data_IF_227514069733
#
_entry.id   IF_227514069733
#
_cell.length_a   1.000
_cell.length_b   1.000
_cell.length_c   1.000
_cell.angle_alpha   90.00
_cell.angle_beta   90.00
_cell.angle_gamma   90.00
#
_symmetry.space_group_name_H-M   'P 1'
#
loop_
_entity.id
_entity.type
_entity.pdbx_description
1 polymer ?
#
# COMPACT_ATOMS: atom_id res chain seq x y z
N UNK A 1 -7.01 23.40 14.80
CA UNK A 1 -6.36 22.44 14.17
C UNK A 1 -5.09 22.11 15.14
N UNK A 2 -4.95 20.94 15.07
CA UNK A 2 -3.87 20.30 16.04
C UNK A 2 -2.62 21.01 15.58
N UNK A 3 -1.87 21.46 16.37
CA UNK A 3 -0.02 21.64 15.77
C UNK A 3 0.59 20.62 15.92
N UNK A 4 1.34 20.13 14.66
CA UNK A 4 1.78 19.15 14.25
C UNK A 4 3.37 19.71 13.84
N UNK A 5 4.49 19.02 14.77
CA UNK A 5 6.05 19.29 14.67
C UNK A 5 5.95 19.47 13.12
N UNK A 6 5.69 18.88 12.35
CA UNK A 6 6.18 18.96 10.61
C UNK A 6 5.23 19.54 10.03
N UNK A 7 4.99 19.91 8.39
CA UNK A 7 3.53 20.45 8.20
C UNK A 7 3.74 18.84 7.20
N UNK A 8 2.17 18.86 7.34
CA UNK A 8 1.51 17.85 6.49
C UNK A 8 0.38 18.27 4.95
N UNK A 9 0.70 17.66 3.82
CA UNK A 9 0.48 18.01 2.56
C UNK A 9 0.74 16.51 1.79
N UNK A 10 -0.12 16.18 0.75
CA UNK A 10 0.11 15.72 -0.68
C UNK A 10 1.53 16.13 -1.44
N UNK A 11 1.88 17.24 -1.55
CA UNK A 11 2.97 18.26 -2.05
C UNK A 11 4.40 16.96 -1.59
N UNK A 12 4.49 16.38 -0.16
CA UNK A 12 5.74 15.68 0.00
C UNK A 12 5.41 14.54 -0.12
N UNK A 13 4.10 13.52 -0.95
CA UNK A 13 4.00 12.48 -1.40
C UNK A 13 5.46 11.71 -1.88
N UNK A 14 5.95 12.85 -2.42
CA UNK A 14 7.05 12.58 -3.56
C UNK A 14 8.58 12.52 -2.78
N UNK A 15 8.73 12.88 -1.52
CA UNK A 15 9.83 13.16 -0.88
C UNK A 15 10.64 12.31 -0.52
N UNK A 16 11.96 11.82 -0.24
CA UNK A 16 12.86 11.11 -0.39
C UNK A 16 13.97 11.17 0.50
N UNK A 17 13.67 10.79 1.82
CA UNK A 17 15.04 11.02 2.94
C UNK A 17 16.44 10.01 2.22
N UNK A 18 17.36 10.44 1.89
CA UNK A 18 18.52 9.94 1.69
C UNK A 18 19.49 9.86 2.95
N UNK A 19 20.32 8.78 3.06
CA UNK A 19 21.23 8.60 4.26
C UNK A 19 21.57 9.27 4.50
N UNK A 20 22.34 10.14 3.75
CA UNK A 20 23.21 11.86 4.70
C UNK A 20 22.39 12.53 5.59
N UNK A 21 20.79 12.75 5.14
CA UNK A 21 19.67 13.54 5.51
C UNK A 21 18.91 12.41 6.53
N UNK A 22 19.03 11.68 6.66
CA UNK A 22 18.26 10.68 7.79
C UNK A 22 19.15 10.86 9.03
N UNK A 23 17.94 10.76 10.08
CA UNK A 23 17.99 10.56 11.56
C UNK A 23 18.25 9.12 11.90
N UNK A 24 16.34 8.42 11.36
CA UNK A 24 16.56 6.82 11.81
C UNK A 24 16.32 6.41 10.62
N UNK A 25 16.72 4.75 10.31
CA UNK A 25 15.72 3.86 9.35
C UNK A 25 15.24 2.85 10.44
N UNK A 26 14.04 2.86 9.67
CA UNK A 26 12.85 2.04 10.67
C UNK A 26 12.41 0.90 9.59
N UNK A 27 13.16 -0.25 9.93
CA UNK A 27 12.18 -1.37 8.94
C UNK A 27 13.77 -1.42 8.16
N UNK A 28 12.77 -1.83 6.54
CA UNK A 28 13.92 -1.99 5.48
C UNK A 28 14.55 -3.11 5.68
N UNK A 29 15.48 -2.92 4.42
CA UNK A 29 16.36 -4.31 3.88
C UNK A 29 17.24 -4.45 4.78
N UNK A 30 17.67 -4.19 5.85
CA UNK A 30 18.84 -4.84 7.15
C UNK A 30 17.86 -5.04 8.65
N UNK A 31 16.31 -4.52 8.47
CA UNK A 31 15.83 -4.98 10.19
C UNK A 31 13.97 -5.42 9.47
N UNK A 32 13.68 -5.25 10.74
CA UNK A 32 11.91 -5.84 10.39
C UNK A 32 11.46 -5.02 10.28
N UNK A 33 10.55 -4.70 9.37
CA UNK A 33 9.43 -3.62 9.31
C UNK A 33 8.40 -4.56 8.94
N UNK A 34 6.94 -3.62 9.52
CA UNK A 34 5.88 -4.20 9.61
C UNK A 34 4.94 -3.07 9.76
N UNK A 35 3.74 -3.03 9.04
CA UNK A 35 2.25 -2.09 9.37
C UNK A 35 1.13 -3.42 8.89
N UNK A 36 0.12 -3.08 10.04
CA UNK A 36 -1.12 -3.84 9.93
C UNK A 36 -1.83 -3.11 10.33
N UNK A 37 -3.35 -2.78 9.34
CA UNK A 37 -4.27 -2.60 10.06
C UNK A 37 -5.87 -3.49 10.51
N UNK A 38 -6.11 -3.21 11.31
CA UNK A 38 -7.42 -4.10 12.05
C UNK A 38 -8.47 -3.86 12.30
N UNK A 39 -9.76 -4.32 11.85
CA UNK A 39 -10.60 -3.95 12.42
C UNK A 39 -11.11 -4.61 13.67
N UNK A 40 -11.54 -3.65 14.40
CA UNK A 40 -11.76 -3.77 16.03
C UNK A 40 -13.30 -3.33 16.44
N UNK A 41 -13.69 -4.10 17.75
CA UNK A 41 -15.07 -3.08 17.93
C UNK A 41 -14.93 -2.30 18.69
N UNK A 42 -15.58 -0.86 18.28
CA UNK A 42 -15.36 0.35 18.95
C UNK A 42 -15.26 0.68 20.19
N UNK A 43 -15.70 -0.57 20.69
CA UNK A 43 -15.20 -0.33 22.53
C UNK A 43 -14.07 -0.95 22.62
N UNK A 44 -13.28 -2.02 21.88
CA UNK A 44 -11.87 -2.08 22.27
C UNK A 44 -10.81 -1.28 21.94
N UNK A 45 -11.46 0.06 21.57
CA UNK A 45 -10.46 1.38 20.70
C UNK A 45 -10.68 2.57 21.82
N UNK A 46 -9.85 2.83 22.13
CA UNK A 46 -8.95 3.98 23.17
C UNK A 46 -8.97 5.05 21.42
N UNK A 47 -10.00 6.24 21.43
CA UNK A 47 -9.85 6.68 20.12
C UNK A 47 -8.91 8.03 20.25
N UNK A 48 -7.86 8.34 19.29
CA UNK A 48 -6.67 8.81 19.29
C UNK A 48 -5.23 8.51 19.80
N UNK A 49 -5.37 7.23 20.41
CA UNK A 49 -4.33 6.88 21.22
C UNK A 49 -3.72 6.46 20.49
N UNK A 50 -2.16 6.75 21.04
CA UNK A 50 -0.64 6.52 20.28
C UNK A 50 -0.03 5.66 21.61
N UNK A 51 0.24 4.52 21.27
CA UNK A 51 1.40 3.70 21.85
C UNK A 51 2.38 3.34 21.77
N UNK A 52 3.75 3.29 22.29
CA UNK A 52 4.95 3.06 21.94
C UNK A 52 5.51 2.32 22.95
N UNK A 53 5.88 0.93 22.26
CA UNK A 53 6.63 -0.34 23.11
C UNK A 53 8.27 -0.75 22.18
N UNK A 54 9.30 -0.07 23.69
CA UNK A 54 10.27 -0.03 23.01
C UNK A 54 10.61 1.23 23.08
N UNK A 55 11.96 1.49 22.40
CA UNK A 55 12.87 3.15 22.38
C UNK A 55 12.00 3.79 21.05
N UNK A 56 11.69 5.03 22.10
CA UNK A 56 10.68 6.11 20.90
C UNK A 56 12.24 6.97 20.53
N UNK A 57 11.63 7.91 19.52
CA UNK A 57 12.29 8.61 18.88
C UNK A 57 13.54 9.04 19.76
N UNK A 58 13.42 10.14 20.69
CA UNK A 58 14.59 10.79 21.43
C UNK A 58 15.39 9.55 21.98
N UNK A 59 15.44 8.14 22.40
CA UNK A 59 16.22 7.20 22.40
C UNK A 59 16.67 6.89 21.50
N UNK A 60 16.74 7.14 20.31
CA UNK A 60 17.59 6.63 19.18
C UNK A 60 18.54 7.36 18.83
N UNK A 61 19.38 6.59 18.41
CA UNK A 61 21.05 7.30 17.48
C UNK A 61 21.04 7.88 16.46
N UNK A 62 21.28 8.61 16.14
CA UNK A 62 21.46 9.39 14.63
C UNK A 62 22.13 8.61 13.24
N UNK A 63 21.50 7.58 12.50
CA UNK A 63 22.32 7.39 11.44
C UNK A 63 21.72 5.37 11.77
N UNK A 64 21.37 5.32 12.85
CA UNK A 64 20.70 3.94 12.78
C UNK A 64 19.56 3.44 12.21
N UNK A 65 19.58 1.88 12.30
CA UNK A 65 18.33 1.51 12.11
C UNK A 65 17.91 0.59 13.46
N UNK A 66 16.45 0.42 13.45
CA UNK A 66 15.50 0.04 14.04
C UNK A 66 14.83 -1.11 13.71
N UNK A 67 14.20 -1.87 14.41
CA UNK A 67 12.67 -2.53 14.09
C UNK A 67 11.44 -2.09 14.26
N UNK A 68 10.63 -1.98 13.63
CA UNK A 68 9.34 -1.53 12.90
C UNK A 68 8.04 -2.12 12.73
N UNK A 69 7.52 -1.73 14.32
CA UNK A 69 5.97 -2.33 13.59
C UNK A 69 5.10 -1.34 14.36
N UNK A 70 3.79 -1.15 12.65
CA UNK A 70 2.54 -0.12 13.33
C UNK A 70 1.39 -1.01 12.85
N UNK A 71 0.99 -1.20 14.07
CA UNK A 71 -0.41 -1.93 14.60
C UNK A 71 -1.41 -0.73 14.48
N UNK A 72 -2.44 -0.89 13.22
CA UNK A 72 -3.28 0.51 13.62
C UNK A 72 -4.51 -0.45 14.12
N UNK A 73 -5.08 -0.05 14.82
CA UNK A 73 -6.57 -0.93 15.07
C UNK A 73 -8.07 0.36 15.00
N UNK A 74 -9.16 0.04 13.87
CA UNK A 74 -9.81 0.79 13.17
C UNK A 74 -11.06 0.56 13.81
N UNK A 75 -12.00 1.48 13.87
CA UNK A 75 -13.41 1.13 14.24
C UNK A 75 -14.71 2.15 14.01
N UNK A 76 -15.61 1.33 13.72
CA UNK A 76 -17.11 2.45 13.16
C UNK A 76 -17.92 1.76 12.63
N UNK A 77 -19.51 2.13 11.87
CA UNK A 77 -20.14 1.35 11.66
C UNK A 77 -19.84 0.19 10.66
N UNK A 78 -19.16 1.06 9.77
CA UNK A 78 -19.05 0.21 8.36
C UNK A 78 -17.60 -0.33 8.12
N UNK A 79 -16.89 0.00 9.15
CA UNK A 79 -15.80 -1.06 9.75
C UNK A 79 -15.57 -3.03 9.14
N UNK A 80 -15.63 -2.99 8.48
CA UNK A 80 -15.62 -4.95 8.06
C UNK A 80 -14.17 -5.01 7.93
N UNK A 81 -13.85 -6.64 8.40
CA UNK A 81 -12.70 -6.78 8.14
C UNK A 81 -11.93 -6.85 6.67
N UNK A 82 -12.97 -6.73 5.58
CA UNK A 82 -12.44 -6.35 4.04
C UNK A 82 -11.75 -5.30 3.61
N UNK A 83 -12.02 -4.11 4.61
CA UNK A 83 -11.51 -2.57 4.61
C UNK A 83 -9.87 -3.20 4.78
N UNK A 84 -10.05 -3.69 5.50
CA UNK A 84 -8.04 -3.70 6.63
C UNK A 84 -7.25 -3.61 5.34
N UNK A 85 -7.09 -4.12 4.32
CA UNK A 85 -6.17 -4.16 3.30
C UNK A 85 -6.26 -2.93 2.26
N UNK A 86 -7.42 -2.37 2.09
CA UNK A 86 -7.69 -0.67 1.64
C UNK A 86 -6.86 -0.56 2.61
N UNK A 87 -7.47 0.18 3.78
CA UNK A 87 -7.00 1.00 5.06
C UNK A 87 -5.53 1.17 4.76
N UNK A 88 -4.79 -0.22 4.89
CA UNK A 88 -3.44 -0.19 5.67
C UNK A 88 -2.81 0.02 4.26
N UNK A 89 -2.93 0.11 2.91
CA UNK A 89 -2.30 0.89 1.64
C UNK A 89 -2.20 2.07 2.12
N UNK A 90 -3.73 2.74 2.80
CA UNK A 90 -3.47 4.44 2.70
C UNK A 90 -2.64 5.15 3.85
N UNK A 91 -1.72 3.78 4.54
CA UNK A 91 -0.54 4.01 5.84
C UNK A 91 0.71 4.79 4.42
N UNK A 92 0.56 4.04 3.29
CA UNK A 92 1.72 4.55 2.44
C UNK A 92 1.45 6.28 2.31
N UNK A 93 0.36 6.66 1.81
CA UNK A 93 0.00 7.84 1.45
C UNK A 93 0.19 8.96 2.58
N UNK A 94 -0.37 8.65 3.71
CA UNK A 94 -0.78 9.27 5.27
C UNK A 94 0.69 9.52 5.75
N UNK A 95 1.51 8.35 5.56
CA UNK A 95 2.70 8.82 6.15
C UNK A 95 4.00 9.62 5.44
N UNK A 96 3.57 9.44 3.91
CA UNK A 96 4.43 10.30 3.21
C UNK A 96 3.82 12.01 2.58
N UNK A 97 2.78 12.15 3.29
CA UNK A 97 2.60 13.82 3.38
C UNK A 97 3.05 14.22 4.63
N UNK A 98 3.46 13.31 5.57
CA UNK A 98 4.32 14.10 6.98
C UNK A 98 5.86 14.75 6.46
N UNK A 99 5.46 15.63 6.29
CA UNK A 99 7.34 16.55 5.80
C UNK A 99 8.77 15.62 6.31
N UNK A 100 9.46 15.49 5.85
CA UNK A 100 10.52 14.41 6.25
C UNK A 100 10.87 13.16 6.64
N UNK A 101 9.08 12.64 6.66
CA UNK A 101 8.82 11.24 6.89
C UNK A 101 8.55 10.74 5.58
N UNK A 102 9.66 9.34 5.41
CA UNK A 102 8.88 8.62 4.18
C UNK A 102 8.53 7.14 4.56
N UNK A 103 8.18 6.62 3.80
CA UNK A 103 7.65 5.25 3.78
C UNK A 103 7.14 4.88 2.16
N UNK A 104 8.06 3.19 2.58
CA UNK A 104 7.84 2.52 1.52
C UNK A 104 7.57 0.93 1.39
N UNK A 105 6.98 0.47 0.59
CA UNK A 105 6.62 -0.46 0.23
C UNK A 105 5.32 -1.00 1.36
N UNK A 106 4.76 -2.13 1.70
CA UNK A 106 3.85 -2.25 2.39
C UNK A 106 4.06 -3.68 3.70
N UNK A 107 3.01 -4.11 4.13
CA UNK A 107 3.11 -5.29 5.11
C UNK A 107 4.21 -5.62 5.62
N UNK A 108 5.12 -6.85 5.90
CA UNK A 108 5.94 -7.24 6.18
C UNK A 108 7.47 -6.43 5.88
N UNK A 109 7.43 -6.12 4.83
CA UNK A 109 8.46 -5.38 4.12
C UNK A 109 8.42 -3.76 4.37
N UNK A 110 7.73 -3.54 5.40
CA UNK A 110 7.90 -1.60 5.54
C UNK A 110 9.45 -1.13 5.62
N UNK A 111 9.27 0.10 4.62
CA UNK A 111 10.66 0.85 4.73
C UNK A 111 10.58 2.12 5.07
N UNK A 112 11.00 2.39 6.38
CA UNK A 112 11.06 3.97 6.33
C UNK A 112 11.78 4.71 7.23
N UNK A 113 12.00 6.12 6.75
CA UNK A 113 12.87 7.21 7.20
C UNK A 113 12.56 8.58 7.51
N UNK A 114 12.92 8.61 8.62
CA UNK A 114 12.98 10.21 9.39
C UNK A 114 14.03 11.04 9.32
N UNK A 115 13.80 12.02 8.44
CA UNK A 115 14.82 13.49 8.81
C UNK A 115 15.43 13.58 9.55
N UNK A 116 16.47 14.43 9.46
CA UNK A 116 17.14 15.28 10.58
C UNK A 116 16.23 16.25 11.16
N UNK A 117 15.72 17.10 10.14
CA UNK A 117 15.08 18.47 10.05
C UNK A 117 13.63 17.89 11.47
N UNK A 118 13.48 17.04 11.02
CA UNK A 118 12.39 16.22 11.33
C UNK A 118 12.32 15.67 12.97
N UNK A 119 13.03 14.83 13.09
CA UNK A 119 13.47 14.44 14.22
C UNK A 119 13.89 15.53 14.63
N UNK A 120 14.67 16.55 14.72
CA UNK A 120 15.17 17.61 15.83
C UNK A 120 13.69 18.22 16.05
N UNK A 121 12.70 18.04 15.42
CA UNK A 121 11.52 18.88 16.38
C UNK A 121 10.40 17.97 16.56
N UNK A 122 10.37 16.87 17.35
CA UNK A 122 10.01 15.84 17.75
C UNK A 122 10.82 14.69 18.48
N UNK A 123 10.11 15.05 20.03
CA UNK A 123 10.73 14.17 20.86
C UNK A 123 9.90 12.80 21.38
N UNK A 124 9.42 12.62 20.27
CA UNK A 124 8.33 11.24 20.20
C UNK A 124 7.75 11.12 18.87
N UNK A 125 7.54 9.68 18.46
CA UNK A 125 6.45 9.19 17.57
C UNK A 125 4.94 9.39 17.87
N UNK A 126 4.38 9.94 19.14
CA UNK A 126 3.25 9.73 19.37
C UNK A 126 2.58 11.32 18.55
N UNK A 127 3.41 12.51 18.10
CA UNK A 127 2.72 13.69 17.56
C UNK A 127 2.72 12.83 15.73
N UNK A 128 3.22 11.90 15.27
CA UNK A 128 3.32 11.58 13.93
C UNK A 128 2.17 10.46 13.91
N UNK A 129 2.48 9.41 14.92
CA UNK A 129 0.63 8.55 15.11
C UNK A 129 -0.61 9.56 15.02
N UNK A 130 -0.33 10.69 16.21
CA UNK A 130 -1.52 11.46 16.42
C UNK A 130 -2.49 12.11 14.06
N UNK A 131 -0.93 12.52 14.20
CA UNK A 131 -1.06 13.05 12.29
C UNK A 131 -1.67 12.14 11.54
N UNK A 132 -1.01 10.73 11.15
CA UNK A 132 -1.65 9.70 10.67
C UNK A 132 -2.70 9.39 10.41
N UNK A 133 -3.18 9.49 12.10
CA UNK A 133 -4.97 9.10 12.89
C UNK A 133 -5.86 10.08 11.74
N UNK A 134 -5.27 11.49 12.27
CA UNK A 134 -6.14 12.68 11.91
C UNK A 134 -6.34 12.67 10.48
N UNK A 135 -5.21 11.99 9.31
CA UNK A 135 -5.28 11.87 8.10
C UNK A 135 -6.53 10.63 7.83
N UNK A 136 -6.01 9.51 8.40
CA UNK A 136 -7.21 8.58 8.07
C UNK A 136 -8.47 8.70 8.48
N UNK A 137 -8.88 9.92 9.73
CA UNK A 137 -10.37 10.24 10.08
C UNK A 137 -11.03 11.05 8.57
N UNK A 138 -9.73 11.86 8.41
CA UNK A 138 -10.47 12.96 7.70
C UNK A 138 -10.62 12.38 6.44
N UNK A 139 -9.78 11.40 5.74
CA UNK A 139 -9.72 11.17 4.43
C UNK A 139 -10.86 9.89 4.33
N UNK A 140 -10.82 9.56 5.51
CA UNK A 140 -11.73 7.81 5.26
C UNK A 140 -12.57 8.03 6.80
N UNK A 141 -13.69 8.68 6.52
CA UNK A 141 -14.66 9.28 7.56
C UNK A 141 -15.81 8.11 8.07
N UNK A 142 -15.85 7.26 7.47
CA UNK A 142 -16.24 5.84 8.25
C UNK A 142 -15.79 5.14 8.73
N UNK A 143 -14.11 5.84 9.67
CA UNK A 143 -13.13 5.42 10.32
C UNK A 143 -13.86 6.46 11.37
N UNK A 144 -14.44 5.51 12.56
CA UNK A 144 -15.21 6.65 13.26
C UNK A 144 -13.78 6.82 14.69
N UNK A 145 -13.03 5.55 15.30
CA UNK A 145 -12.40 5.37 16.37
C UNK A 145 -10.80 4.62 15.26
N UNK A 146 -10.14 5.05 16.01
CA UNK A 146 -8.35 4.58 15.86
C UNK A 146 -7.74 5.07 16.53
N UNK A 147 -7.33 3.76 16.71
CA UNK A 147 -5.54 3.52 17.50
C UNK A 147 -4.62 3.29 17.13
N UNK A 148 -3.00 3.38 17.46
CA UNK A 148 -1.77 3.00 16.40
C UNK A 148 -0.91 2.35 18.01
N UNK A 149 -0.43 1.21 17.79
CA UNK A 149 0.27 1.11 18.38
C UNK A 149 1.86 0.59 17.91
N UNK A 150 2.84 1.29 18.10
CA UNK A 150 4.39 1.57 17.68
C UNK A 150 5.11 0.96 18.22
N UNK A 151 5.67 -0.75 17.17
CA UNK A 151 6.85 -1.22 18.19
C UNK A 151 7.76 -1.07 17.60
N UNK A 152 9.03 -0.47 18.57
CA UNK A 152 10.42 -0.69 18.46
C UNK A 152 11.87 -1.51 19.05
N UNK A 153 10.83 -2.34 19.94
CA UNK A 153 11.79 -3.30 20.69
C UNK A 153 11.94 -4.34 19.56
N UNK A 154 13.25 -5.17 19.63
CA UNK A 154 13.29 -6.43 18.49
C UNK A 154 12.49 -7.36 19.09
N UNK A 155 12.14 -8.00 19.99
CA UNK A 155 11.22 -9.11 20.39
C UNK A 155 9.80 -9.04 20.31
N UNK A 156 9.32 -7.74 20.53
CA UNK A 156 7.96 -7.51 20.18
C UNK A 156 7.58 -7.23 18.80
N UNK A 157 8.11 -6.74 17.73
CA UNK A 157 8.62 -6.47 16.40
C UNK A 157 8.37 -7.73 15.54
N UNK A 158 9.13 -8.77 16.54
CA UNK A 158 8.86 -10.63 16.02
C UNK A 158 8.00 -10.99 16.01
N UNK A 159 7.60 -10.62 17.56
CA UNK A 159 5.84 -11.82 17.75
C UNK A 159 4.76 -10.92 17.07
N UNK A 160 4.65 -9.78 16.85
CA UNK A 160 3.54 -9.22 15.89
C UNK A 160 4.31 -10.01 14.36
N UNK A 161 5.05 -9.83 14.03
CA UNK A 161 5.70 -10.51 12.59
C UNK A 161 4.93 -11.97 12.13
N UNK A 162 4.68 -12.42 13.25
CA UNK A 162 4.11 -14.03 13.08
C UNK A 162 2.60 -13.89 12.82
N UNK A 163 2.40 -12.67 13.97
CA UNK A 163 0.89 -12.82 13.74
C UNK A 163 0.23 -12.45 12.62
N UNK A 164 1.20 -11.29 12.08
CA UNK A 164 0.44 -10.67 11.01
C UNK A 164 1.00 -11.56 9.56
N UNK A 165 1.64 -12.27 9.34
CA UNK A 165 2.09 -13.29 8.31
C UNK A 165 0.89 -14.35 8.14
N UNK A 166 0.67 -14.28 9.90
CA UNK A 166 -0.96 -15.58 9.28
C UNK A 166 -1.85 -14.62 8.82
N UNK A 167 -2.01 -13.62 9.38
CA UNK A 167 -3.51 -12.60 8.92
C UNK A 167 -3.32 -12.50 7.13
N UNK A 168 -2.56 -12.23 6.44
CA UNK A 168 -1.60 -11.90 5.42
C UNK A 168 -2.09 -13.07 4.49
N UNK A 169 -1.37 -14.26 5.04
CA UNK A 169 -1.80 -15.50 4.53
C UNK A 169 -3.27 -15.90 4.12
N UNK A 170 -4.16 -15.68 5.34
CA UNK A 170 -5.59 -15.56 5.36
C UNK A 170 -6.12 -14.97 4.53
N UNK A 171 -5.95 -13.33 4.10
CA UNK A 171 -5.95 -12.38 3.53
C UNK A 171 -5.70 -12.86 1.87
N UNK A 172 -5.16 -13.64 1.35
CA UNK A 172 -4.52 -14.09 -0.06
C UNK A 172 -5.33 -15.13 -0.29
N UNK A 173 -5.36 -16.10 0.93
CA UNK A 173 -6.20 -17.19 0.36
C UNK A 173 -7.77 -16.61 0.21
N UNK A 174 -7.82 -15.61 0.46
CA UNK A 174 -9.55 -15.72 0.19
C UNK A 174 -9.90 -15.38 -1.88
N UNK A 175 -9.13 -14.84 -2.35
CA UNK A 175 -8.74 -14.95 -3.87
C UNK A 175 -8.48 -16.18 -4.38
N UNK A 176 -7.98 -17.10 -3.80
CA UNK A 176 -7.37 -18.13 -4.60
C UNK A 176 -8.44 -19.07 -5.69
N UNK A 177 -9.46 -18.90 -5.07
CA UNK A 177 -10.37 -19.86 -5.67
C UNK A 177 -11.73 -19.06 -6.49
N UNK A 178 -11.24 -17.73 -7.01
CA UNK A 178 -12.16 -17.26 -7.39
C UNK A 178 -11.74 -16.71 -9.17
N UNK A 179 -12.06 -16.70 -10.04
CA UNK A 179 -11.64 -16.83 -11.73
C UNK A 179 -12.03 -15.57 -12.31
N UNK A 180 -11.38 -14.57 -13.33
CA UNK A 180 -11.66 -13.45 -13.78
C UNK A 180 -13.75 -13.96 -14.92
N UNK A 181 -13.45 -15.45 -15.32
CA UNK A 181 -14.76 -15.70 -15.60
C UNK A 181 -15.88 -16.03 -14.34
N UNK A 182 -15.55 -15.94 -13.24
CA UNK A 182 -16.78 -15.94 -12.16
C UNK A 182 -16.99 -15.10 -11.96
N UNK A 183 -16.89 -13.56 -12.17
CA UNK A 183 -17.15 -12.29 -11.89
C UNK A 183 -17.72 -11.35 -12.94
N UNK A 184 -19.07 -10.66 -13.19
CA UNK A 184 -19.44 -9.54 -14.20
C UNK A 184 -18.38 -8.12 -14.30
N UNK A 185 -17.87 -8.16 -13.02
CA UNK A 185 -17.19 -6.76 -12.62
C UNK A 185 -15.77 -7.42 -12.23
N UNK A 186 -14.86 -6.06 -12.74
CA UNK A 186 -13.49 -5.96 -12.10
C UNK A 186 -13.19 -4.23 -11.22
N UNK A 187 -12.39 -4.37 -10.62
CA UNK A 187 -12.13 -2.86 -9.76
C UNK A 187 -11.13 -2.57 -10.50
N UNK A 188 -11.19 -0.88 -10.53
CA UNK A 188 -10.28 -0.09 -11.34
C UNK A 188 -9.71 0.76 -9.85
N UNK A 189 -8.32 1.32 -9.88
CA UNK A 189 -7.45 2.02 -8.90
C UNK A 189 -6.86 2.92 -9.37
N UNK A 190 -7.26 4.22 -9.23
CA UNK A 190 -6.44 5.75 -9.43
C UNK A 190 -5.56 6.43 -8.66
N UNK A 191 -5.53 6.02 -7.20
CA UNK A 191 -4.65 6.01 -6.18
C UNK A 191 -3.54 6.78 -6.65
N UNK A 192 -2.70 6.13 -7.35
CA UNK A 192 -1.50 6.59 -7.85
C UNK A 192 -1.38 7.74 -9.20
N UNK A 193 -2.24 8.16 -9.10
CA UNK A 193 -2.18 9.16 -10.28
C UNK A 193 -1.73 10.58 -9.71
N UNK A 194 -2.04 10.51 -8.64
CA UNK A 194 -0.96 11.56 -8.36
C UNK A 194 0.48 12.13 -8.59
N UNK A 195 1.04 11.05 -8.71
CA UNK A 195 2.45 10.61 -9.20
C UNK A 195 2.62 10.18 -10.52
N UNK A 196 1.97 9.28 -11.04
CA UNK A 196 1.69 8.77 -12.54
C UNK A 196 0.35 8.92 -13.06
N UNK A 197 -0.09 10.46 -13.47
CA UNK A 197 -1.37 10.82 -14.65
C UNK A 197 -2.18 10.20 -15.11
N UNK A 198 -1.69 9.15 -15.95
CA UNK A 198 -2.07 8.40 -17.55
C UNK A 198 -2.16 6.50 -16.55
N UNK A 199 -2.28 6.62 -15.40
CA UNK A 199 -1.82 5.02 -14.55
C UNK A 199 -3.04 4.39 -14.36
N UNK A 200 -3.47 3.27 -14.81
CA UNK A 200 -4.92 3.18 -14.11
C UNK A 200 -4.27 1.61 -13.88
N UNK A 201 -4.90 1.46 -12.51
CA UNK A 201 -5.36 -0.14 -12.22
C UNK A 201 -6.17 -0.51 -12.75
N UNK A 202 -6.07 -2.15 -12.91
CA UNK A 202 -7.22 -2.85 -13.52
C UNK A 202 -6.85 -3.79 -12.43
N UNK A 203 -7.76 -4.52 -11.38
CA UNK A 203 -7.90 -5.50 -10.13
C UNK A 203 -9.22 -6.31 -10.87
N UNK A 204 -8.48 -7.68 -10.84
CA UNK A 204 -9.58 -8.92 -11.24
C UNK A 204 -9.27 -9.81 -10.18
N UNK A 205 -9.67 -10.86 -10.23
CA UNK A 205 -9.38 -12.48 -9.54
C UNK A 205 -8.22 -12.93 -9.36
N UNK A 206 -7.94 -12.95 -10.97
CA UNK A 206 -6.69 -13.64 -11.41
C UNK A 206 -5.30 -12.34 -11.47
N UNK A 207 -5.72 -11.19 -11.21
CA UNK A 207 -4.79 -10.19 -11.84
C UNK A 207 -4.61 -9.39 -10.24
N UNK A 208 -4.13 -8.87 -9.13
CA UNK A 208 -3.94 -8.34 -8.18
C UNK A 208 -3.48 -6.86 -8.33
N UNK A 209 -3.62 -6.24 -7.80
CA UNK A 209 -3.08 -4.74 -8.05
C UNK A 209 -1.45 -4.88 -7.95
N UNK A 210 -0.76 -4.21 -9.03
CA UNK A 210 1.47 -4.25 -9.19
C UNK A 210 1.66 -3.87 -7.66
N UNK A 211 0.96 -3.05 -6.78
CA UNK A 211 1.64 -2.82 -5.05
C UNK A 211 1.15 -3.95 -4.84
N UNK A 212 0.72 -5.12 -5.13
CA UNK A 212 0.57 -6.37 -4.22
C UNK A 212 -0.52 -6.06 -3.09
N UNK A 213 -1.03 -5.24 -2.49
CA UNK A 213 -1.85 -4.63 -1.80
C UNK A 213 -3.34 -4.60 -1.65
N UNK A 214 -3.81 -4.58 -3.02
CA UNK A 214 -5.45 -4.66 -2.88
C UNK A 214 -5.83 -5.91 -3.99
N UNK A 215 -6.49 -6.61 -3.80
CA UNK A 215 -7.21 -8.07 -4.79
C UNK A 215 -8.67 -7.44 -4.95
N UNK A 216 -9.19 -8.25 -5.66
CA UNK A 216 -10.65 -7.98 -5.98
C UNK A 216 -11.69 -7.76 -4.75
N UNK A 217 -11.82 -8.69 -4.02
CA UNK A 217 -12.44 -8.20 -2.25
C UNK A 217 -12.04 -7.20 -2.06
N UNK A 218 -11.23 -6.28 -1.41
CA UNK A 218 -10.71 -5.00 -0.92
C UNK A 218 -10.95 -4.19 -2.42
N UNK A 219 -11.04 -4.22 -3.71
CA UNK A 219 -11.76 -3.63 -4.40
C UNK A 219 -13.09 -3.36 -4.62
N UNK A 220 -13.41 -4.33 -4.14
CA UNK A 220 -15.15 -4.61 -4.26
C UNK A 220 -15.71 -3.55 -2.54
N UNK A 221 -15.37 -4.00 -1.47
CA UNK A 221 -15.21 -3.26 -0.51
C UNK A 221 -15.26 -2.09 -0.74
N UNK A 222 -14.06 -1.34 -0.92
CA UNK A 222 -13.55 0.02 -1.20
C UNK A 222 -14.77 0.87 -1.72
N UNK A 223 -15.08 0.45 -3.09
CA UNK A 223 -16.10 1.03 -3.54
C UNK A 223 -17.35 1.16 -3.64
N UNK A 224 -17.70 0.02 -2.54
CA UNK A 224 -19.00 -0.04 -1.84
C UNK A 224 -18.50 0.95 -1.05
N UNK A 225 -18.22 1.27 0.17
CA UNK A 225 -17.77 2.12 1.05
C UNK A 225 -17.81 3.34 0.95
N UNK A 226 -17.14 3.80 -0.06
CA UNK A 226 -16.58 4.92 -0.84
C UNK A 226 -16.76 5.30 -2.30
N UNK A 227 -18.13 5.31 -2.83
CA UNK A 227 -18.03 5.16 -4.35
C UNK A 227 -17.41 6.02 -4.76
N UNK A 228 -17.55 7.23 -4.22
CA UNK A 228 -16.45 8.59 -5.12
C UNK A 228 -14.77 8.35 -4.54
N UNK A 229 -14.22 7.64 -4.15
CA UNK A 229 -13.19 7.25 -3.67
C UNK A 229 -12.11 6.88 -5.06
N UNK A 230 -11.05 6.10 -4.65
CA UNK A 230 -9.82 5.64 -6.00
C UNK A 230 -10.25 4.50 -6.49
N UNK A 231 -10.99 4.02 -5.72
CA UNK A 231 -11.63 2.53 -6.36
C UNK A 231 -12.74 2.16 -6.62
N UNK A 232 -13.05 1.57 -8.23
CA UNK A 232 -14.41 2.03 -8.36
C UNK A 232 -15.09 0.36 -9.54
N UNK A 233 -16.17 0.59 -9.37
CA UNK A 233 -16.26 -0.81 -10.71
C UNK A 233 -16.04 -0.34 -12.31
N UNK A 234 -15.77 -1.71 -12.31
CA UNK A 234 -15.31 -1.65 -14.23
C UNK A 234 -16.26 -2.93 -14.40
N UNK A 235 -17.21 -2.38 -14.96
CA UNK A 235 -18.25 -3.33 -15.30
C UNK A 235 -17.19 -4.33 -17.30
N UNK A 236 -16.69 -5.49 -17.15
CA UNK A 236 -16.02 -6.32 -18.04
C UNK A 236 -16.74 -5.66 -19.42
N UNK A 237 -17.90 -5.78 -19.73
CA UNK A 237 -18.33 -5.51 -21.10
C UNK A 237 -18.16 -6.73 -22.21
N UNK A 238 -18.20 -6.85 -23.38
CA UNK A 238 -17.85 -7.71 -24.15
C UNK A 238 -16.26 -8.62 -24.25
N UNK A 239 -16.26 -9.44 -23.77
CA UNK A 239 -14.85 -10.46 -23.84
C UNK A 239 -14.45 -10.82 -25.57
N UNK A 240 -13.29 -9.84 -25.95
CA UNK A 240 -12.76 -9.61 -26.86
C UNK A 240 -11.41 -10.47 -27.57
N UNK A 241 -10.90 -10.59 -26.36
CA UNK A 241 -9.35 -11.72 -26.35
C UNK A 241 -9.58 -12.41 -25.18
N UNK A 242 -10.33 -13.59 -25.46
CA UNK A 242 -9.95 -14.92 -24.13
C UNK A 242 -8.40 -15.34 -23.73
N UNK A 243 -7.51 -14.94 -24.53
CA UNK A 243 -6.21 -15.42 -24.21
C UNK A 243 -5.01 -14.27 -23.85
N UNK A 244 -5.42 -12.91 -23.62
CA UNK A 244 -4.63 -11.96 -23.74
C UNK A 244 -5.87 -11.28 -22.45
N UNK A 245 -7.26 -11.65 -22.42
CA UNK A 245 -8.13 -11.06 -21.10
C UNK A 245 -8.31 -9.49 -21.55
N UNK A 246 -8.85 -9.64 -23.13
CA UNK A 246 -8.65 -8.44 -23.48
C UNK A 246 -10.56 -8.07 -23.26
N UNK A 247 -11.47 -7.05 -22.68
CA UNK A 247 -12.64 -6.65 -22.36
C UNK A 247 -12.77 -5.09 -22.77
N UNK A 248 -13.81 -5.12 -23.42
CA UNK A 248 -14.64 -3.91 -23.72
C UNK A 248 -14.41 -2.70 -23.14
N UNK A 249 -14.99 -2.97 -21.59
CA UNK A 249 -15.29 -2.45 -20.48
C UNK A 249 -13.66 -1.70 -20.16
N UNK A 250 -12.94 -2.54 -20.09
CA UNK A 250 -11.42 -2.40 -19.40
C UNK A 250 -10.97 -1.69 -20.59
N UNK A 251 -11.39 -1.66 -21.88
CA UNK A 251 -10.45 -0.63 -22.59
C UNK A 251 -11.17 0.98 -22.44
N UNK A 252 -12.25 0.88 -22.20
CA UNK A 252 -12.80 2.17 -22.02
C UNK A 252 -12.49 3.09 -21.00
N UNK A 253 -12.70 2.24 -19.83
CA UNK A 253 -11.71 2.97 -18.81
C UNK A 253 -10.25 3.42 -18.89
N UNK A 254 -9.46 2.22 -19.67
CA UNK A 254 -8.49 2.54 -19.86
C UNK A 254 -7.75 4.15 -20.79
N UNK A 255 -8.99 4.02 -21.55
CA UNK A 255 -8.93 5.39 -22.55
C UNK A 255 -9.33 6.74 -21.92
N UNK A 256 -10.32 6.65 -20.91
CA UNK A 256 -10.79 7.47 -19.91
C UNK A 256 -10.53 8.10 -19.36
N UNK A 257 -9.69 7.37 -18.27
CA UNK A 257 -8.73 7.74 -17.36
C UNK A 257 -7.24 8.05 -17.40
N UNK A 258 -6.41 7.49 -18.33
CA UNK A 258 -5.56 7.71 -18.64
C UNK A 258 -5.16 9.11 -19.38
N UNK A 259 -6.44 9.70 -19.69
CA UNK A 259 -6.85 10.96 -20.83
C UNK A 259 -6.54 10.79 -22.04
N UNK A 260 -6.63 9.57 -22.84
CA UNK A 260 -7.11 8.81 -24.01
C UNK A 260 -5.22 8.48 -24.39
N UNK A 261 -3.88 8.74 -23.25
CA UNK A 261 -2.74 8.25 -23.85
C UNK A 261 -2.88 6.84 -23.97
N UNK A 262 -3.87 5.59 -23.63
CA UNK A 262 -4.08 4.23 -23.77
C UNK A 262 -5.42 3.99 -24.20
N UNK A 263 -5.17 3.26 -25.56
CA UNK A 263 -6.66 2.81 -26.24
C UNK A 263 -7.30 1.48 -25.40
N UNK A 264 -6.54 0.87 -24.96
CA UNK A 264 -6.57 -0.57 -24.04
C UNK A 264 -5.66 -1.06 -23.39
N UNK A 265 -6.06 -2.12 -22.47
CA UNK A 265 -4.87 -2.73 -21.30
C UNK A 265 -5.77 -4.18 -21.76
N UNK A 266 -4.72 -4.74 -21.72
CA UNK A 266 -4.94 -6.80 -22.14
C UNK A 266 -4.56 -7.23 -20.40
N UNK A 267 -5.19 -8.04 -19.71
CA UNK A 267 -4.79 -8.54 -18.74
C UNK A 267 -3.59 -9.54 -18.30
N UNK A 268 -3.64 -10.42 -19.84
CA UNK A 268 -2.74 -11.54 -19.94
C UNK A 268 -1.93 -11.18 -20.56
N UNK A 269 -1.68 -10.16 -21.11
CA UNK A 269 -0.36 -9.69 -22.19
C UNK A 269 0.95 -9.37 -21.69
N UNK A 270 2.10 -9.66 -21.95
CA UNK A 270 3.04 -9.09 -21.63
C UNK A 270 3.65 -8.43 -23.10
N UNK A 271 3.66 -8.49 -23.93
CA UNK A 271 3.82 -7.80 -25.24
C UNK A 271 2.87 -7.10 -26.16
N UNK A 272 1.82 -7.46 -25.91
CA UNK A 272 0.82 -6.30 -26.62
C UNK A 272 -0.31 -6.16 -25.45
N UNK A 273 -0.11 -4.62 -25.61
CA UNK A 273 -0.97 -3.71 -24.76
C UNK A 273 -0.75 -4.02 -23.41
N UNK A 274 0.45 -4.13 -22.83
CA UNK A 274 0.28 -5.18 -21.20
C UNK A 274 -0.39 -3.79 -20.52
N UNK A 275 -0.90 -4.24 -19.45
CA UNK A 275 -0.62 -3.46 -18.17
C UNK A 275 0.02 -2.00 -17.90
N UNK A 276 -0.51 -1.18 -17.55
CA UNK A 276 0.40 0.35 -17.40
C UNK A 276 1.03 -0.13 -16.00
N UNK A 277 2.25 0.98 -15.31
CA UNK A 277 2.81 0.76 -14.08
C UNK A 277 2.74 2.06 -13.54
N UNK A 278 2.62 2.20 -12.80
CA UNK A 278 3.04 3.64 -11.56
C UNK A 278 4.31 3.86 -10.92
N UNK A 279 4.91 3.52 -9.98
CA UNK A 279 5.75 4.01 -9.39
C UNK A 279 5.89 2.66 -7.53
N UNK A 280 5.21 2.26 -7.65
CA UNK A 280 5.45 0.91 -6.44
C UNK A 280 4.83 -0.36 -6.58
N UNK A 281 5.07 -0.99 -8.06
CA UNK A 281 5.48 -2.34 -8.15
C UNK A 281 6.46 -3.22 -7.43
N UNK A 282 6.15 -4.00 -7.04
CA UNK A 282 6.76 -5.30 -5.96
C UNK A 282 8.24 -5.82 -6.93
N UNK A 283 7.40 -5.75 -8.05
CA UNK A 283 8.80 -6.59 -9.28
C UNK A 283 8.12 -6.23 -10.47
N UNK A 284 9.74 -5.98 -10.99
CA UNK A 284 9.59 -5.62 -12.65
C UNK A 284 10.07 -7.47 -13.52
N UNK A 285 8.81 -7.47 -14.52
CA UNK A 285 9.42 -8.06 -15.46
C UNK A 285 9.96 -7.49 -16.53
N UNK A 286 10.66 -8.39 -17.29
CA UNK A 286 11.76 -7.90 -19.15
C UNK A 286 11.88 -9.04 -19.81
N UNK A 287 11.42 -8.72 -20.78
CA UNK A 287 11.93 -9.98 -22.00
C UNK A 287 13.11 -10.01 -22.53
N UNK A 288 13.89 -11.47 -22.54
CA UNK A 288 15.21 -11.84 -22.51
C UNK A 288 15.40 -12.68 -24.11
N UNK A 289 15.78 -11.97 -25.36
CA UNK A 289 15.55 -12.42 -26.26
C UNK A 289 16.45 -13.72 -26.46
N UNK A 290 17.88 -13.44 -25.90
CA UNK A 290 18.61 -14.54 -25.92
C UNK A 290 18.08 -16.10 -25.63
N UNK A 291 17.51 -16.18 -24.41
CA UNK A 291 17.03 -16.79 -24.09
C UNK A 291 15.30 -17.44 -24.17
N UNK A 292 14.68 -16.30 -25.11
CA UNK A 292 13.03 -16.72 -24.98
C UNK A 292 12.52 -16.52 -23.62
N UNK A 293 12.78 -15.47 -23.14
CA UNK A 293 12.47 -15.69 -22.06
C UNK A 293 12.36 -14.53 -21.20
N UNK A 294 10.97 -14.09 -19.75
CA UNK A 294 11.08 -13.63 -18.88
C UNK A 294 11.83 -13.50 -17.63
N UNK A 295 12.59 -12.35 -17.43
CA UNK A 295 13.46 -11.89 -16.07
C UNK A 295 12.29 -11.34 -15.40
N UNK A 296 12.76 -11.73 -14.38
CA UNK A 296 12.20 -10.60 -12.82
C UNK A 296 12.71 -10.54 -11.48
N UNK A 297 12.35 -9.24 -11.17
CA UNK A 297 13.90 -8.49 -10.27
C UNK A 297 12.50 -8.02 -9.37
N UNK A 298 12.59 -8.40 -7.86
CA UNK A 298 11.87 -7.69 -6.96
C UNK A 298 12.95 -6.23 -6.60
N UNK A 299 12.12 -5.35 -6.17
CA UNK A 299 12.85 -4.14 -5.55
C UNK A 299 13.71 -4.75 -4.10
N UNK A 300 13.28 -5.55 -3.25
CA UNK A 300 13.89 -5.98 -2.25
C UNK A 300 14.93 -7.28 -2.47
N UNK A 301 15.09 -7.42 -3.77
CA UNK A 301 16.31 -8.54 -3.85
C UNK A 301 17.41 -7.73 -5.10
N UNK A 302 17.87 -7.54 -4.97
CA UNK A 302 19.18 -6.56 -5.63
C UNK A 302 20.41 -7.99 -6.08
N UNK A 303 19.79 -9.52 -6.39
CA UNK A 303 20.44 -10.34 -6.90
C UNK A 303 19.89 -10.23 -8.17
N UNK A 304 20.73 -11.16 -8.95
CA UNK A 304 20.58 -11.88 -10.49
C UNK A 304 18.79 -12.35 -10.68
N UNK A 305 18.20 -11.90 -12.15
CA UNK A 305 17.15 -12.10 -12.38
C UNK A 305 16.74 -13.71 -12.68
N UNK A 306 15.69 -13.75 -11.75
CA UNK A 306 14.49 -15.29 -12.19
C UNK A 306 14.30 -15.02 -13.37
N UNK A 307 14.51 -16.01 -14.32
CA UNK A 307 14.52 -16.03 -15.75
C UNK A 307 13.59 -17.27 -16.10
N UNK A 308 12.28 -16.85 -16.39
CA UNK A 308 10.98 -18.49 -17.03
C UNK A 308 11.57 -18.11 -18.22
N UNK A 309 11.32 -19.32 -19.18
CA UNK A 309 10.97 -19.73 -20.39
C UNK A 309 9.74 -19.12 -21.14
N UNK A 310 9.41 -18.68 -21.78
CA UNK A 310 8.22 -18.22 -22.71
C UNK A 310 7.71 -19.49 -23.89
#
# INVERSE_FOLDING_TARGET
MAEFPFEISPMFEGERVRKEGMFVELGGPKSLGLELVRAADMDAIEDDKVTIIGPDLKDMEEGKTYPWAMIFNIGGELVEPDLESVVERRVHDFINYCQGIMHLNQRYDVWMRVSKDTAAKMDSFEPFGKAVMMLFKTELPFIEKMQVTFYTDQAEVEKQMVTAKEIFKARDARTKDLRDEDVEVFYGCTLCQSFAPTNVCVVSPDRVSLCGAINWFDGRAAAKVDPEGPQFAIEKGELLDANTGEYSGVNDIAKKLSAGEFDKIKLHSFFDSPHTSCGCFEVVGFYIPEVDGIGSVSYTHLTLPTIYSV
#
